data_IF_465296342447
#
_entry.id   IF_465296342447
#
_cell.length_a   1.000
_cell.length_b   1.000
_cell.length_c   1.000
_cell.angle_alpha   90.00
_cell.angle_beta   90.00
_cell.angle_gamma   90.00
#
_symmetry.space_group_name_H-M   'P 1'
#
loop_
_entity.id
_entity.type
_entity.pdbx_description
1 polymer ?
#
# COMPACT_ATOMS: atom_id res chain seq x y z
N UNK A 1 19.96 -0.41 18.96
CA UNK A 1 18.88 -0.07 18.31
C UNK A 1 18.79 -0.83 16.89
N UNK A 2 17.23 -1.86 17.41
CA UNK A 2 16.91 -2.54 16.40
C UNK A 2 16.76 -1.92 15.14
N UNK A 3 17.59 -2.12 13.51
CA UNK A 3 17.07 -1.32 12.18
C UNK A 3 16.17 -2.34 11.45
N UNK A 4 14.83 -1.55 11.06
CA UNK A 4 14.37 -3.22 9.77
C UNK A 4 15.39 -3.13 8.75
N UNK A 5 15.40 -4.63 8.61
CA UNK A 5 16.40 -4.87 7.25
C UNK A 5 15.40 -5.38 6.04
N UNK A 6 15.35 -4.56 4.68
CA UNK A 6 14.40 -4.64 3.44
C UNK A 6 14.95 -5.76 2.55
N UNK A 7 14.20 -6.58 2.04
CA UNK A 7 14.49 -7.23 0.58
C UNK A 7 13.75 -7.24 0.02
N UNK A 8 13.62 -7.34 -1.69
CA UNK A 8 12.57 -7.84 -2.32
C UNK A 8 12.50 -9.41 -2.47
N UNK A 9 11.18 -9.74 -2.73
CA UNK A 9 11.51 -11.04 -2.96
C UNK A 9 10.38 -11.31 -3.66
N UNK A 10 10.60 -12.17 -4.87
CA UNK A 10 9.74 -12.67 -5.88
C UNK A 10 9.18 -14.21 -5.74
N UNK A 11 7.82 -14.30 -6.01
CA UNK A 11 7.45 -15.79 -6.04
C UNK A 11 7.54 -16.33 -4.45
N UNK A 12 6.85 -15.50 -3.53
CA UNK A 12 7.47 -15.95 -2.05
C UNK A 12 6.35 -17.52 -2.23
N UNK A 13 5.18 -17.33 -2.47
CA UNK A 13 4.60 -18.84 -2.53
C UNK A 13 5.03 -19.77 -3.18
N UNK A 14 5.79 -19.92 -4.16
CA UNK A 14 5.89 -20.63 -4.94
C UNK A 14 5.62 -21.47 -5.52
N UNK A 15 3.74 -20.12 -6.32
CA UNK A 15 3.07 -20.53 -7.29
C UNK A 15 2.55 -19.85 -8.00
N UNK A 16 2.03 -19.91 -9.09
CA UNK A 16 1.83 -18.78 -10.32
C UNK A 16 0.47 -18.56 -10.11
N UNK A 17 0.27 -17.70 -10.53
CA UNK A 17 -1.84 -17.52 -10.53
C UNK A 17 -2.28 -17.59 -12.06
N UNK A 18 -3.34 -17.35 -12.12
CA UNK A 18 -3.81 -17.97 -13.29
C UNK A 18 -3.45 -17.66 -15.18
N UNK A 19 -2.73 -16.19 -14.45
CA UNK A 19 -2.20 -15.22 -15.95
C UNK A 19 -1.01 -16.50 -16.14
N UNK A 20 0.20 -17.12 -15.39
CA UNK A 20 1.51 -17.66 -15.20
C UNK A 20 2.14 -16.34 -14.51
N UNK A 21 1.98 -15.35 -13.81
CA UNK A 21 3.01 -14.75 -13.04
C UNK A 21 2.58 -14.77 -11.18
N UNK A 22 3.84 -14.31 -10.69
CA UNK A 22 4.02 -14.03 -9.53
C UNK A 22 4.12 -12.57 -9.17
N UNK A 23 3.70 -12.53 -7.79
CA UNK A 23 3.70 -11.45 -6.98
C UNK A 23 4.92 -10.81 -6.54
N UNK A 24 5.75 -9.62 -6.76
CA UNK A 24 7.36 -9.24 -6.55
C UNK A 24 6.78 -8.12 -4.96
N UNK A 25 7.51 -8.88 -3.75
CA UNK A 25 6.87 -8.45 -2.27
C UNK A 25 8.52 -7.78 -1.76
N UNK A 26 8.23 -6.71 -0.84
CA UNK A 26 9.35 -6.41 0.16
C UNK A 26 9.09 -6.82 1.22
N UNK A 27 9.98 -7.51 1.65
CA UNK A 27 10.23 -8.25 2.96
C UNK A 27 10.80 -7.39 3.80
N UNK A 28 10.16 -7.29 5.24
CA UNK A 28 11.08 -6.39 6.45
C UNK A 28 11.01 -7.49 7.65
N UNK A 29 12.80 -7.15 7.95
CA UNK A 29 12.89 -8.56 9.09
C UNK A 29 13.15 -7.33 10.24
N UNK A 30 12.47 -7.93 11.63
CA UNK A 30 13.43 -7.31 12.12
C UNK A 30 12.88 -8.31 13.78
N UNK A 31 14.41 -7.94 14.54
CA UNK A 31 14.02 -9.19 15.98
C UNK A 31 13.15 -10.40 15.41
N UNK A 32 13.95 -11.26 14.45
CA UNK A 32 13.58 -12.53 14.08
C UNK A 32 12.09 -12.63 13.91
N UNK A 33 11.51 -11.67 13.39
CA UNK A 33 10.11 -11.42 12.50
C UNK A 33 10.24 -11.19 10.88
N UNK A 34 8.94 -11.65 10.42
CA UNK A 34 9.19 -11.31 9.19
C UNK A 34 8.16 -10.68 8.55
N UNK A 35 7.65 -9.62 8.02
CA UNK A 35 6.31 -9.21 7.56
C UNK A 35 6.58 -9.08 5.83
N UNK A 36 5.50 -9.23 4.82
CA UNK A 36 5.38 -9.04 3.55
C UNK A 36 4.80 -7.84 3.37
N UNK A 37 5.25 -7.01 2.49
CA UNK A 37 4.40 -5.81 1.53
C UNK A 37 4.14 -6.19 0.17
N UNK A 38 3.58 -5.63 -0.18
CA UNK A 38 2.85 -5.99 -1.79
C UNK A 38 3.44 -4.68 -2.63
N UNK A 39 3.80 -4.98 -3.47
CA UNK A 39 4.11 -3.98 -4.75
C UNK A 39 3.06 -3.48 -5.71
N UNK A 40 2.24 -4.65 -5.12
CA UNK A 40 1.18 -4.73 -6.99
C UNK A 40 2.00 -5.01 -8.18
N UNK A 41 2.99 -5.47 -8.11
CA UNK A 41 3.43 -5.87 -9.46
C UNK A 41 3.44 -7.30 -9.50
N UNK A 42 2.95 -7.78 -10.40
CA UNK A 42 2.71 -9.31 -11.38
C UNK A 42 3.98 -9.46 -12.33
N UNK A 43 4.56 -10.45 -11.95
CA UNK A 43 5.16 -10.74 -13.52
C UNK A 43 5.87 -12.10 -13.44
N UNK A 44 5.74 -12.70 -15.30
CA UNK A 44 6.19 -14.00 -15.14
C UNK A 44 7.94 -14.29 -14.70
N UNK A 45 8.42 -15.46 -14.46
CA UNK A 45 9.65 -16.08 -13.95
C UNK A 45 10.77 -15.35 -15.15
N UNK A 46 10.05 -15.54 -16.39
CA UNK A 46 11.24 -15.14 -17.19
C UNK A 46 11.45 -13.26 -17.06
N UNK A 47 10.71 -12.80 -16.50
CA UNK A 47 10.30 -11.17 -16.46
C UNK A 47 11.48 -10.83 -15.00
N UNK A 48 12.23 -11.91 -14.32
CA UNK A 48 12.13 -11.38 -13.12
C UNK A 48 14.00 -12.14 -12.73
N UNK A 49 14.66 -11.20 -12.36
CA UNK A 49 16.19 -11.52 -12.14
C UNK A 49 16.48 -12.03 -10.54
N UNK A 50 16.55 -12.87 -9.92
CA UNK A 50 16.88 -13.05 -9.32
C UNK A 50 18.65 -12.82 -8.57
N UNK A 51 19.29 -12.53 -8.88
CA UNK A 51 20.70 -12.34 -8.57
C UNK A 51 20.76 -10.72 -8.30
N UNK A 52 20.54 -9.96 -9.31
CA UNK A 52 20.31 -8.59 -9.81
C UNK A 52 19.14 -8.17 -8.50
N UNK A 53 17.74 -9.22 -8.52
CA UNK A 53 16.30 -8.27 -8.07
C UNK A 53 15.82 -7.08 -8.86
N UNK A 54 15.88 -7.36 -9.99
CA UNK A 54 15.26 -6.11 -11.09
C UNK A 54 14.18 -7.14 -12.37
N UNK A 55 13.14 -5.84 -12.49
CA UNK A 55 12.59 -6.70 -13.65
C UNK A 55 13.64 -6.01 -14.89
N UNK A 56 13.47 -7.73 -15.77
CA UNK A 56 13.83 -7.75 -16.66
C UNK A 56 12.83 -8.40 -18.13
N UNK A 57 13.35 -8.11 -19.45
CA UNK A 57 12.96 -9.17 -20.13
C UNK A 57 11.30 -8.45 -20.16
N UNK A 58 10.91 -6.99 -20.05
CA UNK A 58 9.40 -6.69 -19.65
C UNK A 58 9.35 -5.34 -20.79
N UNK A 59 8.43 -4.70 -21.67
CA UNK A 59 8.27 -3.84 -22.18
C UNK A 59 8.74 -2.34 -21.21
N UNK A 60 8.02 -2.49 -20.22
CA UNK A 60 7.90 -1.50 -19.27
C UNK A 60 9.13 -1.73 -17.62
N UNK A 61 10.36 -2.48 -18.22
CA UNK A 61 11.39 -3.43 -17.32
C UNK A 61 11.85 -1.94 -16.36
N UNK A 62 11.89 -1.05 -17.14
CA UNK A 62 12.61 0.32 -16.24
C UNK A 62 11.57 1.06 -15.42
N UNK A 63 10.08 1.53 -16.06
CA UNK A 63 9.64 1.89 -15.05
C UNK A 63 8.79 0.84 -13.87
N UNK A 64 9.01 -0.48 -14.29
CA UNK A 64 8.47 -1.13 -12.98
C UNK A 64 9.44 -1.39 -11.80
N UNK A 65 10.63 -1.09 -12.50
CA UNK A 65 12.10 -1.21 -11.51
C UNK A 65 12.19 0.43 -10.64
N UNK A 66 11.58 1.46 -10.80
CA UNK A 66 11.26 2.29 -10.57
C UNK A 66 10.53 2.56 -9.71
N UNK A 67 9.34 1.97 -9.70
CA UNK A 67 8.22 1.43 -8.39
C UNK A 67 8.42 1.01 -7.40
N UNK A 68 9.05 -0.47 -7.92
CA UNK A 68 9.65 -1.19 -6.92
C UNK A 68 10.02 -0.35 -5.95
N UNK A 69 11.50 0.56 -6.39
CA UNK A 69 12.34 0.93 -5.70
C UNK A 69 11.67 2.32 -4.94
N UNK A 70 10.30 3.15 -5.55
CA UNK A 70 9.85 4.37 -4.63
C UNK A 70 8.55 3.61 -3.77
N UNK A 71 8.50 2.25 -3.88
CA UNK A 71 7.65 1.79 -3.00
C UNK A 71 8.92 1.32 -1.81
N UNK A 72 9.71 0.60 -1.69
CA UNK A 72 11.04 0.50 -0.79
C UNK A 72 11.22 1.64 -0.21
N UNK A 73 10.98 2.65 -0.64
CA UNK A 73 11.70 3.93 -0.74
C UNK A 73 10.30 4.54 0.50
N UNK A 74 9.25 4.34 0.22
CA UNK A 74 8.76 5.00 0.96
C UNK A 74 8.28 4.05 2.12
N UNK A 75 8.31 2.77 2.22
CA UNK A 75 8.70 1.97 3.50
C UNK A 75 9.66 3.00 4.32
N UNK A 76 10.55 3.18 3.92
CA UNK A 76 12.01 3.73 4.68
C UNK A 76 11.53 4.79 4.98
N UNK A 77 10.95 5.61 4.33
CA UNK A 77 10.83 6.96 4.74
C UNK A 77 9.57 7.00 6.33
N UNK A 78 8.43 5.81 5.95
CA UNK A 78 7.74 5.69 7.14
C UNK A 78 8.23 5.24 8.35
N UNK A 79 9.48 4.21 7.99
CA UNK A 79 10.25 4.11 9.78
C UNK A 79 10.56 5.20 9.90
N UNK A 80 11.68 6.09 8.82
CA UNK A 80 12.08 7.19 9.31
C UNK A 80 11.03 7.90 10.43
N UNK A 81 10.10 8.24 9.35
CA UNK A 81 8.90 9.37 10.82
C UNK A 81 8.32 9.00 11.75
N UNK A 82 8.65 7.77 11.84
CA UNK A 82 8.36 6.55 13.14
C UNK A 82 9.28 7.04 14.62
N UNK A 83 10.41 6.51 13.70
CA UNK A 83 11.66 6.99 15.03
C UNK A 83 12.04 8.38 14.61
N UNK A 84 11.10 9.65 14.46
CA UNK A 84 11.69 10.38 14.55
C UNK A 84 10.72 11.19 15.78
N UNK A 85 9.54 10.69 15.76
CA UNK A 85 8.20 10.65 16.69
C UNK A 85 8.68 10.06 17.76
N UNK A 86 9.43 9.27 18.11
CA UNK A 86 10.44 8.70 19.55
C UNK A 86 9.69 7.05 19.91
N UNK A 87 9.40 7.21 18.62
CA UNK A 87 8.18 5.79 18.55
C UNK A 87 8.80 4.61 18.57
N UNK A 88 8.36 3.50 19.44
CA UNK A 88 8.99 1.67 18.76
C UNK A 88 8.74 1.69 18.01
N UNK A 89 9.91 0.74 17.31
CA UNK A 89 9.68 0.72 15.84
C UNK A 89 9.38 -1.10 16.20
N UNK A 90 7.97 -1.55 15.35
CA UNK A 90 7.93 -2.76 15.43
C UNK A 90 7.09 -2.82 13.49
N UNK A 91 7.41 -4.40 13.13
CA UNK A 91 6.62 -4.77 12.26
C UNK A 91 4.94 -4.28 11.81
N UNK A 92 4.40 -4.53 13.14
CA UNK A 92 3.08 -3.91 12.87
C UNK A 92 2.61 -3.22 13.41
N UNK A 93 3.23 -1.99 13.73
CA UNK A 93 3.35 -0.95 14.24
C UNK A 93 3.42 -0.06 12.44
N UNK A 94 4.09 -0.97 11.80
CA UNK A 94 5.15 -0.06 10.17
C UNK A 94 3.43 -0.61 9.33
N UNK A 95 2.96 -1.78 9.68
CA UNK A 95 2.15 -2.49 8.94
C UNK A 95 1.06 -1.30 9.19
N UNK A 96 0.59 -1.42 9.99
CA UNK A 96 -0.61 -0.40 10.35
C UNK A 96 -0.54 1.01 9.92
N UNK A 97 0.44 1.29 10.06
CA UNK A 97 0.85 3.05 9.24
C UNK A 97 0.74 2.98 8.11
N UNK A 98 1.13 2.18 7.19
CA UNK A 98 0.87 1.71 5.95
C UNK A 98 -0.59 1.66 5.63
N UNK A 99 -0.82 0.37 6.24
CA UNK A 99 -2.40 0.21 5.59
C UNK A 99 -3.40 1.67 5.92
N UNK A 100 -2.92 2.69 6.93
CA UNK A 100 -3.34 4.17 7.39
C UNK A 100 -3.32 4.37 6.38
N UNK A 101 -2.25 4.87 5.34
CA UNK A 101 -1.94 5.93 3.99
C UNK A 101 -2.83 5.41 3.37
N UNK A 102 -2.92 3.95 2.91
CA UNK A 102 -3.84 3.41 2.08
C UNK A 102 -5.43 3.97 2.12
N UNK A 103 -5.47 3.78 3.14
CA UNK A 103 -6.95 4.24 3.31
C UNK A 103 -7.40 5.86 3.61
N UNK A 104 -6.55 6.21 3.67
CA UNK A 104 -6.43 8.43 3.64
C UNK A 104 -6.65 8.73 1.97
N UNK A 105 -6.33 7.87 0.94
CA UNK A 105 -6.33 7.64 -0.22
C UNK A 105 -8.11 7.82 -0.87
N UNK A 106 -8.35 6.27 0.06
CA UNK A 106 -10.39 6.63 0.04
C UNK A 106 -10.73 7.65 -0.04
N UNK A 107 -11.99 7.95 -1.17
CA UNK A 107 -12.53 8.86 -0.45
C UNK A 107 -13.90 8.92 0.39
N UNK A 108 -14.24 7.54 0.44
CA UNK A 108 -15.24 7.26 0.97
C UNK A 108 -15.55 6.69 2.65
N UNK A 109 -14.51 6.10 2.92
CA UNK A 109 -13.87 6.61 4.44
C UNK A 109 -13.63 7.17 4.72
N UNK A 110 -12.82 8.44 3.99
CA UNK A 110 -12.36 9.76 4.71
C UNK A 110 -13.75 10.22 5.03
N UNK A 111 -14.40 10.53 3.77
CA UNK A 111 -15.72 11.38 4.16
C UNK A 111 -16.45 10.68 5.00
N UNK A 112 -16.84 9.56 5.33
CA UNK A 112 -17.46 9.30 6.38
C UNK A 112 -16.80 9.35 7.82
N UNK A 113 -15.38 9.48 8.19
CA UNK A 113 -15.03 10.01 9.33
C UNK A 113 -15.29 11.33 9.41
N UNK A 114 -15.08 12.60 8.83
CA UNK A 114 -15.22 13.60 8.33
C UNK A 114 -16.67 14.13 8.98
N UNK A 115 -18.05 13.43 8.28
CA UNK A 115 -19.02 13.62 8.69
C UNK A 115 -19.25 13.33 10.26
N UNK A 116 -18.15 11.95 10.73
CA UNK A 116 -18.79 11.43 11.94
C UNK A 116 -17.99 12.87 12.91
N UNK A 117 -16.51 13.26 12.65
CA UNK A 117 -15.98 14.45 13.21
C UNK A 117 -16.70 15.74 13.31
N UNK A 118 -17.83 15.96 12.31
CA UNK A 118 -18.18 17.17 12.10
C UNK A 118 -19.25 17.78 13.11
N UNK A 119 -19.51 19.14 13.39
CA UNK A 119 -20.33 19.90 13.98
C UNK A 119 -22.03 20.19 13.34
N UNK A 120 -22.10 19.52 12.59
CA UNK A 120 -23.11 19.27 11.43
C UNK A 120 -24.42 18.76 12.80
N UNK A 121 -25.68 19.59 12.35
CA UNK A 121 -26.83 18.82 12.42
C UNK A 121 -27.25 17.35 11.99
N UNK A 122 -27.87 16.59 12.70
CA UNK A 122 -28.15 15.08 12.50
C UNK A 122 -28.91 15.22 11.07
N UNK A 123 -29.63 16.35 11.26
CA UNK A 123 -30.38 16.01 9.27
C UNK A 123 -29.25 16.17 8.73
N UNK A 124 -28.06 17.06 8.28
CA UNK A 124 -27.86 17.23 7.55
C UNK A 124 -26.34 15.87 7.32
N UNK A 125 -25.65 15.54 8.83
CA UNK A 125 -25.29 13.77 8.04
C UNK A 125 -26.29 13.25 7.60
N UNK A 126 -26.99 13.39 7.98
CA UNK A 126 -27.96 11.94 6.95
C UNK A 126 -28.34 12.16 5.58
N UNK A 127 -28.16 13.85 5.06
CA UNK A 127 -28.17 14.16 3.99
C UNK A 127 -26.85 13.51 3.07
N UNK A 128 -25.65 13.94 3.86
CA UNK A 128 -24.32 13.49 3.75
C UNK A 128 -24.41 12.36 3.42
N UNK A 129 -24.34 11.45 4.53
CA UNK A 129 -24.74 9.71 4.68
C UNK A 129 -25.31 9.57 3.15
N UNK A 130 -26.67 9.82 2.95
CA UNK A 130 -27.35 9.44 1.75
C UNK A 130 -26.37 9.75 0.43
N UNK A 131 -26.18 10.92 0.17
CA UNK A 131 -25.17 11.15 -0.84
C UNK A 131 -23.91 9.89 -1.23
N UNK A 132 -23.65 9.50 -0.19
CA UNK A 132 -22.36 8.97 -0.23
C UNK A 132 -23.15 7.15 -0.53
N UNK A 133 -24.22 7.29 0.06
CA UNK A 133 -24.70 5.50 -0.56
C UNK A 133 -24.97 5.90 -2.06
N UNK A 134 -25.50 6.63 -2.20
CA UNK A 134 -25.56 7.14 -3.89
C UNK A 134 -24.54 7.26 -4.90
N UNK A 135 -23.84 7.54 -4.08
CA UNK A 135 -21.87 7.53 -4.76
C UNK A 135 -21.70 6.13 -5.21
N UNK A 136 -21.70 5.33 -3.87
CA UNK A 136 -21.34 4.09 -3.64
C UNK A 136 -22.15 3.10 -5.10
N UNK A 137 -23.34 3.36 -5.24
CA UNK A 137 -23.78 2.57 -6.78
C UNK A 137 -23.51 2.96 -7.64
N UNK A 138 -22.68 4.29 -8.05
CA UNK A 138 -22.01 4.29 -9.09
C UNK A 138 -20.69 4.02 -9.41
N UNK A 139 -19.65 4.01 -8.28
CA UNK A 139 -18.59 3.63 -7.97
C UNK A 139 -18.42 2.70 -6.72
N UNK A 140 -17.86 1.59 -6.93
CA UNK A 140 -17.80 1.04 -5.58
C UNK A 140 -16.36 1.42 -4.93
N UNK A 141 -15.29 1.73 -5.17
CA UNK A 141 -14.16 2.31 -4.86
C UNK A 141 -13.78 3.67 -5.53
N UNK A 142 -14.22 4.90 -4.80
CA UNK A 142 -13.97 6.21 -5.35
C UNK A 142 -12.83 6.60 -4.68
N UNK A 143 -11.97 7.12 -4.89
CA UNK A 143 -10.64 7.83 -4.85
C UNK A 143 -10.61 9.72 -4.99
N UNK A 144 -9.83 9.68 -4.22
CA UNK A 144 -9.54 11.64 -4.37
C UNK A 144 -9.67 12.00 -6.01
N UNK A 145 -8.72 10.93 -6.72
CA UNK A 145 -8.05 11.29 -8.01
C UNK A 145 -9.51 10.75 -8.65
N UNK A 146 -10.33 10.35 -8.48
CA UNK A 146 -11.99 10.28 -9.28
C UNK A 146 -12.60 11.74 -9.45
N UNK A 147 -12.30 12.21 -8.76
CA UNK A 147 -12.99 13.46 -8.14
C UNK A 147 -12.53 14.82 -9.04
N UNK A 148 -11.23 14.82 -9.92
CA UNK A 148 -10.90 15.58 -10.19
C UNK A 148 -11.28 16.54 -11.19
N UNK A 149 -12.13 17.45 -11.64
CA UNK A 149 -12.69 18.14 -12.29
C UNK A 149 -11.74 18.50 -13.47
#
# INVERSE_FOLDING_TARGET
MSKIIYNLVYNRKRSLNKKGMALVQVEAYLDRKKKYFSTKVYLKPEQWDNKKLIVKNHPNADALNRLIYEFMAMIEKKELELWQQGRRISLELLKDVLSTSENKTAFIPFFRQEIANSTLKESTKRNHLSTLSLLQQFKKDVTFSDLTF
#
